data_IF_842527059545
#
_entry.id   IF_842527059545
#
_cell.length_a   1.000
_cell.length_b   1.000
_cell.length_c   1.000
_cell.angle_alpha   90.00
_cell.angle_beta   90.00
_cell.angle_gamma   90.00
#
_symmetry.space_group_name_H-M   'P 1'
#
loop_
_entity.id
_entity.type
_entity.pdbx_description
1 polymer ?
#
# COMPACT_ATOMS: atom_id res chain seq x y z
N UNK A 1 35.18 8.87 33.48
CA UNK A 1 34.07 8.76 32.30
C UNK A 1 32.70 8.27 32.72
N UNK A 2 32.86 6.64 33.24
CA UNK A 2 31.60 6.32 33.49
C UNK A 2 30.12 7.28 33.91
N UNK A 3 30.73 8.05 34.98
CA UNK A 3 29.49 8.87 35.92
C UNK A 3 29.49 10.17 34.53
N UNK A 4 30.14 10.71 33.60
CA UNK A 4 29.47 11.33 33.15
C UNK A 4 28.36 10.72 32.12
N UNK A 5 28.50 9.81 31.95
CA UNK A 5 27.35 9.02 30.94
C UNK A 5 26.11 8.50 31.56
N UNK A 6 26.49 8.23 33.10
CA UNK A 6 24.73 7.71 34.17
C UNK A 6 24.32 9.43 34.30
N UNK A 7 24.95 11.07 34.64
CA UNK A 7 24.40 11.62 34.77
C UNK A 7 24.07 12.29 33.19
N UNK A 8 24.36 12.29 32.16
CA UNK A 8 24.23 12.63 30.80
C UNK A 8 22.71 11.90 30.46
N UNK A 9 22.49 10.51 31.45
CA UNK A 9 21.25 9.40 30.97
C UNK A 9 20.08 10.01 31.83
N UNK A 10 20.78 10.12 32.98
CA UNK A 10 19.76 11.09 34.36
C UNK A 10 19.16 12.22 33.56
N UNK A 11 19.88 12.85 33.15
CA UNK A 11 19.23 14.46 32.48
C UNK A 11 18.29 14.00 31.30
N UNK A 12 18.72 12.74 30.04
CA UNK A 12 17.74 13.09 29.10
C UNK A 12 16.87 12.22 29.62
N UNK A 13 16.51 11.17 30.22
CA UNK A 13 15.36 10.64 31.18
C UNK A 13 14.84 11.74 31.71
N UNK A 14 15.33 12.41 32.30
CA UNK A 14 14.00 13.23 33.44
C UNK A 14 13.75 14.45 32.52
N UNK A 15 14.41 14.93 31.60
CA UNK A 15 13.78 15.78 30.27
C UNK A 15 12.67 15.08 29.78
N UNK A 16 13.16 13.85 29.29
CA UNK A 16 11.66 12.64 28.48
C UNK A 16 10.64 12.79 29.51
N UNK A 17 10.72 12.13 30.86
CA UNK A 17 9.72 12.04 31.87
C UNK A 17 8.94 13.51 31.80
N UNK A 18 9.41 14.91 32.23
CA UNK A 18 8.84 16.09 32.14
C UNK A 18 8.38 16.62 30.63
N UNK A 19 8.83 16.05 30.03
CA UNK A 19 8.06 16.23 28.52
C UNK A 19 7.28 15.92 27.79
N UNK A 20 7.32 14.41 28.68
CA UNK A 20 6.00 13.19 27.80
C UNK A 20 4.83 14.09 29.17
N UNK A 21 4.97 14.26 30.55
CA UNK A 21 4.33 14.29 31.03
C UNK A 21 3.49 15.60 31.03
N UNK A 22 4.14 16.50 30.53
CA UNK A 22 3.45 18.04 29.88
C UNK A 22 2.62 17.59 28.33
N UNK A 23 2.97 16.68 28.12
CA UNK A 23 2.48 16.19 26.60
C UNK A 23 0.92 15.39 27.12
N UNK A 24 1.07 14.46 28.17
CA UNK A 24 -0.13 13.93 28.58
C UNK A 24 -0.98 15.21 29.80
N UNK A 25 -0.47 16.03 30.35
CA UNK A 25 -1.53 16.96 30.64
C UNK A 25 -2.55 18.02 29.58
N UNK A 26 -1.51 18.98 27.90
CA UNK A 26 -1.49 18.80 27.33
C UNK A 26 -2.62 18.16 26.23
N UNK A 27 -2.45 17.34 25.96
CA UNK A 27 -2.99 16.47 24.90
C UNK A 27 -4.24 15.71 25.25
N UNK A 28 -4.52 15.50 26.59
CA UNK A 28 -5.34 14.26 27.30
C UNK A 28 -6.70 14.91 27.80
N UNK A 29 -7.48 14.64 27.87
CA UNK A 29 -8.70 15.35 29.39
C UNK A 29 -8.44 14.20 30.23
N UNK A 30 -8.32 15.05 31.48
CA UNK A 30 -7.74 13.91 32.72
C UNK A 30 -8.92 13.48 33.48
N UNK A 31 -10.23 12.79 32.65
CA UNK A 31 -10.87 11.45 33.41
C UNK A 31 -10.61 10.70 34.59
N UNK A 32 -11.33 10.66 35.58
CA UNK A 32 -11.02 9.80 37.10
C UNK A 32 -10.70 8.43 36.65
N UNK A 33 -10.79 7.58 35.19
CA UNK A 33 -10.64 6.62 34.55
C UNK A 33 -8.88 6.43 34.51
N UNK A 34 -8.94 7.79 33.63
CA UNK A 34 -7.49 8.20 32.88
C UNK A 34 -6.47 8.00 33.93
N UNK A 35 -7.11 8.91 35.70
CA UNK A 35 -5.96 9.16 36.38
C UNK A 35 -5.86 7.36 37.22
N UNK A 36 -6.88 7.13 37.48
CA UNK A 36 -6.71 5.73 37.79
C UNK A 36 -5.92 4.93 37.19
N UNK A 37 -5.94 4.40 35.92
CA UNK A 37 -5.37 3.41 35.02
C UNK A 37 -3.36 4.34 34.87
N UNK A 38 -3.21 5.56 35.04
CA UNK A 38 -1.75 5.93 35.22
C UNK A 38 -1.24 6.13 36.86
N UNK A 39 -2.42 5.79 37.57
CA UNK A 39 -1.85 5.39 38.95
C UNK A 39 -1.65 3.91 38.96
N UNK A 40 -2.39 2.83 38.53
CA UNK A 40 -2.25 1.41 38.28
C UNK A 40 -0.74 1.09 37.57
N UNK A 41 -0.57 1.92 36.66
CA UNK A 41 0.84 1.80 35.82
C UNK A 41 2.34 1.89 36.46
N UNK A 42 1.91 3.58 37.29
CA UNK A 42 2.48 4.27 38.23
C UNK A 42 3.32 2.98 39.21
N UNK A 43 1.97 2.26 39.66
CA UNK A 43 2.06 1.01 40.87
C UNK A 43 3.23 0.14 40.26
N UNK A 44 2.41 -0.76 38.94
CA UNK A 44 3.38 -1.53 38.61
C UNK A 44 4.79 -1.19 38.19
N UNK A 45 5.03 -0.42 37.61
CA UNK A 45 6.53 0.45 37.35
C UNK A 45 7.44 0.69 38.46
N UNK A 46 6.64 1.01 39.83
CA UNK A 46 7.65 0.66 40.80
C UNK A 46 7.57 -0.49 41.74
N UNK A 47 7.04 -1.54 41.12
CA UNK A 47 6.75 -2.97 41.79
C UNK A 47 8.23 -3.11 41.48
N UNK A 48 8.52 -2.87 39.49
CA UNK A 48 8.95 -3.35 38.84
C UNK A 48 10.79 -2.96 38.50
N UNK A 49 10.80 -1.59 38.83
CA UNK A 49 11.46 -0.67 39.93
C UNK A 49 12.43 -1.03 40.98
N UNK A 50 11.70 -1.97 41.84
CA UNK A 50 11.86 -2.33 42.76
C UNK A 50 12.30 -3.80 43.32
N UNK A 51 11.88 -4.39 42.25
CA UNK A 51 12.25 -6.36 41.77
C UNK A 51 13.78 -5.84 41.01
N UNK A 52 13.83 -5.10 39.96
CA UNK A 52 14.89 -4.77 39.11
C UNK A 52 16.24 -4.47 40.20
N UNK A 53 15.72 -2.77 40.72
CA UNK A 53 17.13 -2.79 41.97
C UNK A 53 17.59 -3.63 42.52
N UNK A 54 16.82 -4.53 43.46
CA UNK A 54 17.27 -5.54 44.54
C UNK A 54 17.76 -6.99 43.51
N UNK A 55 17.44 -7.37 42.51
CA UNK A 55 18.14 -8.18 41.63
C UNK A 55 19.92 -8.06 41.28
N UNK A 56 19.90 -6.60 41.22
CA UNK A 56 21.46 -6.07 40.64
C UNK A 56 22.22 -5.45 41.57
N UNK A 57 21.57 -5.27 42.80
CA UNK A 57 21.95 -4.50 44.03
C UNK A 57 21.47 -5.28 45.32
N UNK A 58 21.85 -6.16 45.56
CA UNK A 58 21.38 -7.14 46.99
C UNK A 58 22.41 -6.65 47.65
N UNK A 59 23.55 -6.52 47.98
CA UNK A 59 24.00 -5.73 49.33
C UNK A 59 23.99 -4.31 49.34
N UNK A 60 23.60 -3.26 48.28
CA UNK A 60 22.98 -1.96 48.70
C UNK A 60 22.12 -1.61 50.11
N UNK A 61 22.94 -0.70 50.65
CA UNK A 61 21.97 0.19 51.74
C UNK A 61 20.79 0.27 51.66
N UNK A 62 19.45 0.08 51.90
CA UNK A 62 18.00 0.05 52.11
C UNK A 62 18.21 1.24 51.36
N UNK A 63 18.53 2.48 51.77
CA UNK A 63 18.10 4.03 51.28
C UNK A 63 18.85 3.89 49.68
N UNK A 64 20.29 3.70 49.35
CA UNK A 64 20.85 3.25 47.84
C UNK A 64 19.81 2.40 46.71
N UNK A 65 19.29 1.77 47.16
CA UNK A 65 18.37 0.56 46.63
C UNK A 65 16.80 1.61 46.91
N UNK A 66 16.22 1.82 47.35
CA UNK A 66 14.56 3.12 47.21
C UNK A 66 15.02 4.09 46.11
N UNK A 67 16.39 4.60 46.63
CA UNK A 67 16.61 5.85 45.13
C UNK A 67 16.92 5.42 43.96
N UNK A 68 17.34 3.86 43.78
CA UNK A 68 17.59 3.49 42.73
C UNK A 68 16.27 2.59 41.77
N UNK A 69 15.49 2.27 43.00
CA UNK A 69 14.05 1.56 42.07
C UNK A 69 12.86 2.39 41.94
N UNK A 70 13.39 4.02 43.05
CA UNK A 70 11.97 4.89 41.97
C UNK A 70 13.04 5.29 40.67
N UNK A 71 14.14 5.71 40.78
CA UNK A 71 14.80 6.21 39.13
C UNK A 71 14.01 4.95 38.23
N UNK A 72 14.88 3.93 38.07
CA UNK A 72 14.52 3.40 37.25
C UNK A 72 12.72 2.68 37.29
N UNK A 73 12.18 2.67 37.98
CA UNK A 73 9.89 2.72 38.11
C UNK A 73 9.65 3.94 37.18
N UNK A 74 11.12 5.23 37.31
CA UNK A 74 10.53 6.52 36.63
C UNK A 74 10.58 5.91 34.80
N UNK A 75 11.68 5.15 34.63
CA UNK A 75 12.34 4.80 33.16
C UNK A 75 11.10 3.59 32.96
N UNK A 76 10.67 2.66 33.85
CA UNK A 76 9.23 1.79 33.29
C UNK A 76 8.10 2.75 32.98
N UNK A 77 7.62 3.21 34.13
CA UNK A 77 6.49 4.57 34.17
C UNK A 77 6.37 5.15 32.44
N UNK A 78 7.62 6.07 32.58
CA UNK A 78 7.31 6.62 30.80
C UNK A 78 6.83 5.56 29.74
N UNK A 79 7.78 4.78 29.83
CA UNK A 79 7.72 3.46 28.63
C UNK A 79 6.19 2.43 28.50
N UNK A 80 5.54 2.70 29.54
CA UNK A 80 4.39 1.57 30.11
C UNK A 80 3.56 2.42 29.75
N UNK A 81 3.45 3.88 30.09
CA UNK A 81 2.36 4.92 29.47
C UNK A 81 2.56 5.55 28.50
N UNK A 82 3.71 5.48 27.64
CA UNK A 82 3.56 5.74 26.06
C UNK A 82 2.94 4.68 25.47
N UNK A 83 3.42 3.04 25.78
CA UNK A 83 2.42 1.85 25.24
C UNK A 83 0.71 2.15 25.69
N UNK A 84 0.81 2.51 26.88
CA UNK A 84 -0.98 1.89 27.08
C UNK A 84 -1.08 3.41 26.48
N UNK A 85 -0.69 4.58 26.25
CA UNK A 85 -1.34 5.82 25.86
C UNK A 85 -1.79 5.61 24.36
N UNK A 86 -0.32 4.62 23.44
CA UNK A 86 -0.73 4.13 22.05
C UNK A 86 -1.67 3.39 21.83
N UNK A 87 -1.56 2.34 22.89
CA UNK A 87 -2.91 1.19 22.97
C UNK A 87 -3.81 1.98 22.41
N UNK A 88 -4.40 3.07 23.91
CA UNK A 88 -5.24 3.51 23.80
C UNK A 88 -6.45 4.08 22.09
N UNK A 89 -5.21 4.52 21.99
CA UNK A 89 -5.33 5.55 20.45
C UNK A 89 -5.89 4.89 19.81
N UNK A 90 -4.89 3.71 19.30
CA UNK A 90 -5.40 2.63 18.57
C UNK A 90 -6.98 1.75 18.27
N UNK A 91 -7.35 1.89 20.11
CA UNK A 91 -8.73 1.34 20.73
C UNK A 91 -9.49 2.63 19.57
N UNK A 92 -9.69 3.59 20.10
CA UNK A 92 -10.30 4.44 19.99
C UNK A 92 -10.56 4.86 18.58
N UNK A 93 -9.31 4.86 17.29
CA UNK A 93 -9.49 4.93 16.19
C UNK A 93 -9.88 3.67 15.58
N UNK A 94 -9.72 2.40 16.01
CA UNK A 94 -10.51 1.29 15.12
C UNK A 94 -11.69 1.24 14.80
N UNK A 95 -12.73 1.87 15.09
CA UNK A 95 -13.91 1.80 14.19
C UNK A 95 -13.86 2.66 13.09
N UNK A 96 -13.00 3.86 12.81
CA UNK A 96 -12.56 5.02 12.12
C UNK A 96 -11.60 4.25 11.04
N UNK A 97 -11.00 3.35 11.23
CA UNK A 97 -9.92 2.51 10.61
C UNK A 97 -10.42 1.55 9.72
N UNK A 98 -11.29 0.75 10.67
CA UNK A 98 -11.75 -0.32 10.23
C UNK A 98 -13.37 0.17 9.09
N UNK A 99 -13.98 1.42 8.98
CA UNK A 99 -14.54 2.37 8.05
C UNK A 99 -13.75 2.74 7.00
N UNK A 100 -12.62 3.25 7.26
CA UNK A 100 -11.40 3.41 6.15
C UNK A 100 -11.41 2.38 5.21
N UNK A 101 -10.59 1.32 6.15
CA UNK A 101 -10.04 0.14 5.72
C UNK A 101 -11.67 -0.48 3.95
N UNK A 102 -12.46 -0.14 4.91
CA UNK A 102 -13.68 -1.33 4.10
C UNK A 102 -14.26 0.13 3.06
N UNK A 103 -14.31 1.36 3.32
CA UNK A 103 -14.24 2.03 1.58
C UNK A 103 -12.93 2.03 1.31
N UNK A 104 -11.49 1.71 1.20
CA UNK A 104 -10.81 1.46 0.35
C UNK A 104 -10.76 -0.27 -0.42
N UNK A 105 -11.08 -0.49 0.48
CA UNK A 105 -11.60 -2.48 0.34
C UNK A 105 -12.65 -2.00 -1.33
N UNK A 106 -13.59 -1.01 -1.00
CA UNK A 106 -14.62 -0.97 -1.91
C UNK A 106 -14.66 -0.06 -3.22
N UNK A 107 -13.84 1.02 -2.89
CA UNK A 107 -13.05 1.93 -4.15
C UNK A 107 -12.41 0.70 -4.58
N UNK A 108 -11.52 -0.40 -4.39
CA UNK A 108 -10.86 -0.99 -5.44
C UNK A 108 -11.53 -2.25 -5.98
N UNK A 109 -12.36 -2.61 -5.65
CA UNK A 109 -13.45 -3.31 -5.91
C UNK A 109 -14.29 -2.03 -7.16
N UNK A 110 -14.69 -1.05 -6.90
CA UNK A 110 -15.18 -0.58 -8.16
C UNK A 110 -14.33 -0.29 -8.86
N UNK A 111 -13.00 0.60 -9.14
CA UNK A 111 -12.50 0.44 -9.88
C UNK A 111 -12.11 -0.57 -11.28
N UNK A 112 -11.83 -1.90 -9.87
CA UNK A 112 -11.60 -3.02 -10.85
C UNK A 112 -12.58 -3.63 -11.87
N UNK A 113 -13.73 -3.10 -11.16
CA UNK A 113 -15.28 -2.96 -12.26
C UNK A 113 -15.58 -2.11 -13.07
N UNK A 114 -14.76 -1.10 -12.81
CA UNK A 114 -14.90 -0.14 -14.09
C UNK A 114 -13.44 -0.41 -15.32
N UNK A 115 -13.22 -0.56 -14.63
CA UNK A 115 -11.52 -1.10 -16.12
C UNK A 115 -12.04 -2.45 -16.64
N UNK A 116 -12.92 -3.19 -16.02
CA UNK A 116 -13.80 -4.58 -16.56
C UNK A 116 -14.48 -4.13 -17.93
N UNK A 117 -15.06 -3.03 -17.66
CA UNK A 117 -16.43 -2.90 -18.54
C UNK A 117 -15.80 -2.27 -19.48
N UNK A 118 -14.25 -1.19 -19.05
CA UNK A 118 -13.79 -0.48 -20.44
C UNK A 118 -13.34 -1.88 -21.15
N UNK A 119 -12.60 -2.52 -20.76
CA UNK A 119 -12.24 -3.89 -21.83
C UNK A 119 -13.04 -4.37 -22.36
N UNK A 120 -14.25 -4.76 -21.98
CA UNK A 120 -15.41 -5.68 -22.23
C UNK A 120 -15.86 -4.73 -23.80
N UNK A 121 -15.95 -3.42 -23.48
CA UNK A 121 -16.94 -2.34 -24.86
C UNK A 121 -15.51 -2.46 -25.84
N UNK A 122 -14.20 -2.36 -25.44
CA UNK A 122 -12.89 -2.49 -26.39
C UNK A 122 -12.74 -3.73 -27.25
N UNK A 123 -12.92 -5.01 -26.40
CA UNK A 123 -12.87 -6.19 -26.72
C UNK A 123 -14.16 -6.90 -28.23
N UNK A 124 -15.06 -5.93 -27.86
CA UNK A 124 -16.64 -5.86 -28.78
C UNK A 124 -16.35 -4.86 -29.79
N UNK A 125 -15.45 -3.55 -29.75
CA UNK A 125 -15.57 -2.92 -30.92
C UNK A 125 -14.49 -2.89 -31.94
N UNK A 126 -13.38 -4.31 -30.96
CA UNK A 126 -11.84 -4.68 -31.97
C UNK A 126 -12.38 -6.20 -32.79
N UNK A 127 -13.62 -6.63 -32.23
CA UNK A 127 -14.27 -7.74 -33.09
C UNK A 127 -15.22 -7.13 -34.04
N UNK A 128 -15.80 -6.53 -33.72
CA UNK A 128 -17.10 -5.37 -34.94
C UNK A 128 -16.47 -4.79 -35.81
N UNK A 129 -15.33 -4.23 -35.68
CA UNK A 129 -14.15 -3.48 -36.57
C UNK A 129 -13.56 -4.03 -37.58
N UNK A 130 -13.05 -5.20 -37.40
CA UNK A 130 -11.55 -6.29 -37.99
C UNK A 130 -13.15 -7.59 -38.33
N UNK A 131 -13.36 -7.61 -39.71
CA UNK A 131 -13.87 -8.60 -40.22
C UNK A 131 -13.38 -9.47 -40.50
N UNK A 132 -12.14 -9.87 -39.41
CA UNK A 132 -11.61 -11.45 -39.31
C UNK A 132 -12.08 -12.62 -39.07
N UNK A 133 -11.38 -13.80 -39.65
CA UNK A 133 -12.69 -15.13 -39.49
C UNK A 133 -11.98 -15.58 -37.94
N UNK A 134 -13.74 -16.17 -37.64
CA UNK A 134 -13.91 -16.77 -36.88
C UNK A 134 -13.13 -18.10 -36.64
N UNK A 135 -12.04 -17.80 -35.52
CA UNK A 135 -10.81 -19.20 -35.16
C UNK A 135 -12.10 -19.56 -33.98
N UNK A 136 -12.39 -20.82 -33.90
CA UNK A 136 -13.00 -21.74 -32.88
C UNK A 136 -11.78 -21.28 -31.71
N UNK A 137 -11.75 -20.75 -30.89
CA UNK A 137 -10.71 -20.98 -29.92
C UNK A 137 -11.21 -21.56 -29.02
N UNK A 138 -11.02 -23.33 -28.78
CA UNK A 138 -11.07 -24.11 -27.83
C UNK A 138 -10.45 -23.69 -27.00
N UNK A 139 -10.67 -24.20 -25.48
CA UNK A 139 -10.82 -23.59 -24.54
C UNK A 139 -10.21 -22.13 -23.87
N UNK A 140 -11.65 -21.58 -23.61
CA UNK A 140 -11.14 -20.23 -22.82
C UNK A 140 -10.80 -20.66 -21.53
N UNK A 141 -9.48 -20.14 -21.51
CA UNK A 141 -9.34 -20.27 -20.23
C UNK A 141 -9.26 -18.96 -19.44
N UNK A 142 -10.26 -18.35 -18.79
CA UNK A 142 -10.26 -17.02 -18.23
C UNK A 142 -9.53 -16.22 -18.65
N UNK A 143 -9.48 -15.33 -19.43
CA UNK A 143 -8.27 -13.76 -19.23
C UNK A 143 -8.91 -13.16 -18.00
N UNK A 144 -7.56 -13.56 -17.76
CA UNK A 144 -6.96 -13.02 -16.43
C UNK A 144 -6.63 -11.43 -17.04
N UNK A 145 -6.76 -10.38 -15.93
CA UNK A 145 -6.97 -8.93 -16.20
C UNK A 145 -5.34 -8.46 -16.57
N UNK A 146 -5.06 -7.47 -17.41
CA UNK A 146 -4.05 -6.89 -17.91
C UNK A 146 -2.41 -6.74 -16.49
N UNK A 147 -3.05 -6.47 -15.56
CA UNK A 147 -2.89 -6.42 -14.41
C UNK A 147 -2.07 -7.92 -13.94
N UNK A 148 -3.03 -8.73 -14.14
CA UNK A 148 -2.65 -9.96 -13.98
C UNK A 148 -1.49 -10.67 -15.14
N UNK A 149 -1.59 -10.17 -16.39
CA UNK A 149 -0.62 -10.64 -17.37
C UNK A 149 0.44 -9.78 -17.32
N UNK A 150 0.52 -8.59 -16.71
CA UNK A 150 1.92 -7.73 -16.90
C UNK A 150 2.71 -8.22 -15.13
N UNK A 151 1.89 -9.05 -14.42
CA UNK A 151 2.50 -9.37 -12.71
C UNK A 151 3.03 -10.91 -13.78
N UNK A 152 2.52 -11.84 -14.63
CA UNK A 152 2.53 -12.94 -15.11
C UNK A 152 4.01 -12.88 -15.85
N UNK A 153 3.45 -11.57 -16.75
CA UNK A 153 5.12 -11.50 -17.70
C UNK A 153 6.27 -11.24 -16.64
N UNK A 154 6.20 -10.19 -15.72
CA UNK A 154 7.47 -9.72 -14.80
C UNK A 154 7.79 -11.26 -13.74
N UNK A 155 6.60 -12.43 -13.34
CA UNK A 155 7.59 -13.37 -12.71
C UNK A 155 8.31 -14.34 -13.80
N UNK A 156 8.14 -14.13 -15.34
CA UNK A 156 8.70 -15.04 -16.20
C UNK A 156 10.22 -14.26 -16.26
N UNK A 157 9.90 -13.21 -16.17
CA UNK A 157 11.42 -12.43 -16.31
C UNK A 157 12.04 -12.43 -14.58
N UNK A 158 11.51 -12.25 -13.51
CA UNK A 158 11.98 -12.62 -12.20
C UNK A 158 12.49 -14.12 -12.22
N UNK A 159 12.09 -14.84 -12.90
CA UNK A 159 12.35 -16.11 -12.28
C UNK A 159 13.78 -16.38 -13.45
N UNK A 160 14.14 -15.78 -14.99
CA UNK A 160 14.92 -16.15 -15.52
C UNK A 160 15.97 -15.09 -15.13
N UNK A 161 15.96 -14.32 -14.07
CA UNK A 161 17.25 -13.53 -13.20
C UNK A 161 17.49 -14.25 -11.97
N UNK A 162 16.96 -14.66 -11.11
CA UNK A 162 17.33 -15.32 -10.63
C UNK A 162 17.51 -17.15 -10.73
N UNK A 163 17.64 -17.77 -11.92
CA UNK A 163 18.44 -18.95 -12.49
C UNK A 163 19.50 -19.03 -12.24
N UNK A 164 20.37 -19.61 -11.17
CA UNK A 164 21.31 -19.86 -11.36
C UNK A 164 22.93 -19.22 -11.85
N UNK A 165 23.51 -18.39 -10.86
CA UNK A 165 24.76 -17.83 -10.57
C UNK A 165 25.31 -16.71 -12.13
N UNK A 166 24.27 -16.19 -12.43
CA UNK A 166 24.91 -15.20 -13.85
C UNK A 166 23.68 -14.24 -13.84
N UNK A 167 23.26 -13.82 -12.47
CA UNK A 167 22.11 -12.76 -12.12
C UNK A 167 23.12 -11.05 -12.76
N UNK A 168 24.07 -11.01 -12.36
CA UNK A 168 24.58 -9.80 -13.03
C UNK A 168 24.90 -9.23 -14.43
N UNK A 169 25.04 -10.77 -15.14
CA UNK A 169 25.28 -10.91 -16.68
C UNK A 169 23.66 -10.37 -17.65
N UNK A 170 22.70 -10.94 -16.61
CA UNK A 170 21.50 -11.09 -17.17
C UNK A 170 20.71 -9.74 -16.93
N UNK A 171 20.54 -9.33 -15.69
CA UNK A 171 20.55 -7.79 -15.63
C UNK A 171 20.91 -6.87 -16.91
N UNK A 172 22.35 -7.12 -16.52
CA UNK A 172 22.70 -6.11 -17.69
C UNK A 172 22.25 -6.68 -19.05
N UNK A 173 21.93 -7.49 -19.77
CA UNK A 173 21.17 -8.06 -20.91
C UNK A 173 19.76 -7.45 -20.99
N UNK A 174 19.36 -7.46 -19.58
CA UNK A 174 17.91 -6.72 -19.41
C UNK A 174 17.26 -5.75 -19.78
N UNK A 175 18.69 -4.99 -19.34
CA UNK A 175 18.70 -3.21 -19.21
C UNK A 175 18.93 -3.15 -20.84
N UNK A 176 20.09 -3.97 -21.37
CA UNK A 176 20.16 -3.78 -23.20
C UNK A 176 18.71 -3.78 -23.53
N UNK A 177 18.07 -4.99 -23.64
CA UNK A 177 16.70 -5.27 -24.46
C UNK A 177 15.54 -3.85 -23.88
N UNK A 178 15.49 -3.63 -22.61
CA UNK A 178 15.01 -2.49 -22.62
C UNK A 178 15.04 -1.72 -23.40
N UNK A 179 15.90 -1.31 -23.38
CA UNK A 179 16.82 0.22 -23.95
C UNK A 179 16.45 0.21 -25.28
N UNK A 180 16.29 -1.17 -26.48
CA UNK A 180 16.66 -1.49 -27.23
C UNK A 180 15.09 -1.46 -27.69
N UNK A 181 14.19 -2.36 -26.60
CA UNK A 181 12.64 -1.81 -27.02
C UNK A 181 12.01 -0.91 -26.92
N UNK A 182 12.44 0.13 -26.23
CA UNK A 182 11.99 1.86 -25.47
C UNK A 182 11.86 2.43 -27.00
N UNK A 183 13.25 2.16 -27.56
CA UNK A 183 13.39 2.90 -29.08
C UNK A 183 12.85 2.10 -30.07
N UNK A 184 12.00 1.06 -30.37
CA UNK A 184 11.71 0.78 -31.29
C UNK A 184 10.11 1.02 -31.38
N UNK A 185 9.53 1.50 -32.58
CA UNK A 185 8.17 1.63 -33.18
C UNK A 185 7.20 0.06 -32.55
N UNK A 186 5.93 0.69 -32.10
CA UNK A 186 4.95 -0.40 -31.94
C UNK A 186 4.65 -1.50 -33.10
N UNK A 187 4.87 -0.77 -33.69
CA UNK A 187 5.43 -2.01 -35.14
C UNK A 187 6.04 -2.45 -35.58
N UNK A 188 7.16 -1.90 -35.46
CA UNK A 188 8.56 -2.77 -34.80
C UNK A 188 8.59 -3.80 -34.18
N UNK A 189 8.06 -3.70 -32.61
CA UNK A 189 7.66 -4.21 -31.50
C UNK A 189 6.82 -5.31 -31.81
N UNK A 190 6.00 -5.46 -32.40
CA UNK A 190 4.97 -6.45 -32.94
C UNK A 190 5.92 -7.26 -33.95
N UNK A 191 6.39 -6.79 -34.90
CA UNK A 191 6.83 -7.61 -36.56
C UNK A 191 8.05 -8.04 -34.93
N UNK A 192 9.29 -7.96 -34.40
CA UNK A 192 9.96 -8.67 -33.72
C UNK A 192 9.26 -9.54 -32.88
N UNK A 193 8.59 -9.26 -31.87
CA UNK A 193 8.00 -10.62 -31.24
C UNK A 193 7.23 -11.53 -32.44
N UNK A 194 6.66 -11.39 -33.50
CA UNK A 194 6.40 -12.03 -34.36
C UNK A 194 7.59 -13.06 -34.65
N UNK A 195 8.59 -12.51 -35.11
CA UNK A 195 9.75 -13.05 -35.54
C UNK A 195 10.61 -13.97 -34.64
N UNK A 196 10.31 -13.85 -33.58
CA UNK A 196 10.70 -14.34 -31.81
C UNK A 196 9.73 -15.74 -31.60
N UNK A 197 8.36 -15.63 -32.23
CA UNK A 197 8.14 -16.60 -32.09
C UNK A 197 8.32 -17.45 -32.88
N UNK A 198 8.39 -17.25 -34.16
CA UNK A 198 7.92 -17.99 -35.61
C UNK A 198 10.22 -18.60 -34.74
N UNK A 199 10.83 -18.18 -34.70
CA UNK A 199 12.15 -18.80 -34.28
C UNK A 199 11.83 -19.93 -32.75
N UNK A 200 11.99 -20.93 -32.98
CA UNK A 200 11.82 -22.08 -32.49
C UNK A 200 12.87 -22.65 -31.76
N UNK A 201 13.91 -21.85 -31.42
CA UNK A 201 15.63 -22.36 -30.89
C UNK A 201 15.53 -24.02 -30.35
N UNK A 202 16.28 -24.62 -30.49
CA UNK A 202 16.54 -26.06 -30.42
C UNK A 202 17.28 -26.17 -28.27
N UNK A 203 17.70 -25.17 -28.43
CA UNK A 203 19.00 -24.94 -27.19
C UNK A 203 17.55 -24.32 -25.78
N UNK A 204 17.40 -25.20 -24.45
CA UNK A 204 17.08 -24.50 -23.79
C UNK A 204 17.18 -23.02 -22.94
N UNK A 205 18.72 -22.82 -22.86
CA UNK A 205 19.24 -21.78 -22.57
C UNK A 205 18.90 -20.87 -23.82
N UNK A 206 18.66 -20.74 -24.83
CA UNK A 206 18.08 -19.98 -25.75
C UNK A 206 16.58 -19.78 -25.98
N UNK A 207 15.84 -20.39 -25.53
CA UNK A 207 14.41 -20.73 -25.25
C UNK A 207 14.17 -20.07 -24.16
N UNK A 208 14.43 -20.21 -23.15
CA UNK A 208 14.07 -19.16 -22.05
C UNK A 208 14.62 -17.42 -22.23
N UNK A 209 15.52 -17.49 -23.21
CA UNK A 209 15.85 -16.25 -23.19
C UNK A 209 14.83 -15.57 -24.29
N UNK A 210 14.71 -16.53 -25.33
CA UNK A 210 13.52 -15.70 -26.61
C UNK A 210 12.06 -15.61 -25.48
N UNK A 211 12.11 -16.44 -24.54
CA UNK A 211 10.46 -16.09 -24.14
C UNK A 211 10.83 -15.02 -23.32
N UNK A 212 11.62 -14.58 -22.31
CA UNK A 212 11.76 -13.98 -21.64
C UNK A 212 12.03 -12.44 -22.45
N UNK A 213 12.72 -12.42 -23.92
CA UNK A 213 12.92 -11.12 -25.01
C UNK A 213 11.11 -10.71 -25.15
N UNK A 214 10.30 -12.34 -25.50
CA UNK A 214 8.89 -12.18 -26.05
C UNK A 214 8.36 -10.60 -24.61
N UNK A 215 8.20 -11.47 -23.51
CA UNK A 215 7.97 -11.50 -22.36
C UNK A 215 8.00 -9.81 -22.23
N UNK A 216 9.07 -9.02 -22.38
CA UNK A 216 9.52 -7.85 -22.61
C UNK A 216 8.56 -6.88 -23.22
N UNK A 217 8.84 -7.52 -24.56
CA UNK A 217 8.30 -6.78 -25.08
C UNK A 217 6.20 -6.71 -25.21
N UNK A 218 5.90 -7.46 -24.84
CA UNK A 218 4.58 -7.50 -24.59
C UNK A 218 4.07 -6.43 -23.31
N UNK A 219 5.35 -6.86 -22.16
CA UNK A 219 5.29 -5.44 -21.49
C UNK A 219 5.24 -3.56 -21.93
N UNK A 220 6.09 -3.81 -22.87
CA UNK A 220 6.14 -2.49 -23.29
C UNK A 220 5.42 -2.50 -24.48
N UNK A 221 4.50 -3.32 -25.23
CA UNK A 221 3.29 -3.10 -26.06
C UNK A 221 2.09 -2.46 -24.87
N UNK A 222 2.00 -2.93 -24.00
CA UNK A 222 0.68 -2.96 -22.97
C UNK A 222 1.16 -1.69 -22.51
N UNK A 223 2.45 -1.06 -21.99
CA UNK A 223 2.67 -0.04 -21.13
C UNK A 223 2.01 1.12 -22.35
N UNK A 224 3.12 0.99 -23.36
CA UNK A 224 2.59 2.28 -24.16
C UNK A 224 1.07 2.27 -24.70
N UNK A 225 0.10 1.32 -25.24
CA UNK A 225 -1.05 1.23 -25.07
C UNK A 225 -1.96 1.98 -24.01
N UNK A 226 -1.33 1.64 -22.67
CA UNK A 226 -1.68 2.68 -21.84
C UNK A 226 -1.65 3.52 -21.68
N UNK A 227 -0.24 4.07 -22.47
CA UNK A 227 -0.22 5.52 -22.07
C UNK A 227 -0.81 6.53 -23.65
N UNK A 228 -0.95 5.97 -24.44
CA UNK A 228 -2.24 6.14 -25.15
C UNK A 228 -3.61 6.63 -25.37
N UNK A 229 -4.19 5.88 -24.11
CA UNK A 229 -5.23 6.07 -23.03
C UNK A 229 -5.15 7.08 -22.85
N UNK A 230 -4.45 7.17 -22.14
CA UNK A 230 -4.68 8.72 -21.31
C UNK A 230 -4.22 9.92 -22.12
N UNK A 231 -2.87 9.92 -23.10
CA UNK A 231 -3.19 11.45 -23.74
C UNK A 231 -4.06 11.47 -24.78
N UNK A 232 -4.79 10.24 -25.53
CA UNK A 232 -6.08 10.49 -26.16
C UNK A 232 -7.20 10.82 -25.40
N UNK A 233 -7.56 10.71 -24.23
CA UNK A 233 -8.57 11.38 -23.35
C UNK A 233 -8.35 12.87 -23.14
N UNK A 234 -7.35 13.39 -23.51
CA UNK A 234 -7.38 14.94 -23.10
C UNK A 234 -7.19 15.41 -24.70
N UNK A 235 -7.21 14.96 -25.50
CA UNK A 235 -7.42 15.21 -27.44
C UNK A 235 -8.72 15.37 -27.60
N UNK A 236 -9.48 14.10 -27.30
CA UNK A 236 -10.76 14.27 -28.06
C UNK A 236 -11.59 14.98 -27.66
N UNK A 237 -11.77 16.32 -27.21
CA UNK A 237 -12.94 16.76 -26.98
C UNK A 237 -13.11 18.02 -28.12
N UNK A 238 -12.61 18.05 -29.22
CA UNK A 238 -12.86 18.56 -30.34
C UNK A 238 -12.63 18.44 -31.77
N UNK A 239 -13.45 17.26 -32.17
CA UNK A 239 -14.10 17.79 -33.71
C UNK A 239 -15.26 16.84 -33.97
N UNK A 240 -16.30 17.57 -33.85
CA UNK A 240 -17.17 16.92 -34.64
C UNK A 240 -17.49 16.72 -36.11
N UNK A 241 -17.95 15.73 -37.37
CA UNK A 241 -18.02 15.32 -37.99
C UNK A 241 -18.21 14.34 -38.92
N UNK A 242 -19.72 13.80 -38.99
CA UNK A 242 -20.55 13.03 -40.00
C UNK A 242 -19.67 11.72 -40.53
N UNK A 243 -19.67 10.76 -40.05
CA UNK A 243 -20.07 9.45 -40.51
C UNK A 243 -21.61 8.73 -39.96
N UNK A 244 -22.73 8.21 -40.49
CA UNK A 244 -23.87 7.59 -40.12
C UNK A 244 -23.14 5.80 -40.46
N UNK A 245 -23.48 5.11 -39.51
CA UNK A 245 -23.22 3.59 -39.72
C UNK A 245 -24.46 3.31 -38.30
N UNK A 246 -25.33 2.95 -38.46
CA UNK A 246 -26.28 2.41 -37.75
C UNK A 246 -26.12 0.72 -36.98
N UNK A 247 -25.30 0.87 -35.65
CA UNK A 247 -25.46 -0.41 -34.97
C UNK A 247 -26.63 -0.56 -33.62
N UNK A 248 -27.35 -1.62 -34.01
CA UNK A 248 -28.42 -1.12 -32.91
C UNK A 248 -28.19 -1.61 -31.34
N UNK A 249 -26.99 -1.33 -30.51
CA UNK A 249 -26.65 -2.08 -29.04
C UNK A 249 -26.14 -1.17 -28.37
N UNK A 250 -26.61 0.12 -28.02
CA UNK A 250 -26.18 1.09 -27.15
C UNK A 250 -26.99 1.58 -26.32
N UNK A 251 -27.53 1.19 -24.94
CA UNK A 251 -28.64 1.81 -23.77
C UNK A 251 -27.92 1.23 -22.73
N UNK A 252 -27.64 0.28 -22.69
CA UNK A 252 -27.53 -0.61 -20.85
C UNK A 252 -25.82 -0.07 -20.56
N UNK A 253 -25.07 0.32 -20.88
CA UNK A 253 -23.29 0.52 -20.78
C UNK A 253 -23.20 1.87 -19.92
N UNK A 254 -23.58 2.98 -20.85
CA UNK A 254 -23.14 4.36 -20.37
C UNK A 254 -23.53 4.93 -19.19
N UNK A 255 -25.09 4.55 -18.94
CA UNK A 255 -25.57 4.92 -17.40
C UNK A 255 -25.21 3.83 -16.24
N UNK A 256 -24.49 2.59 -16.41
CA UNK A 256 -23.60 2.05 -15.77
C UNK A 256 -22.50 1.91 -15.33
N UNK A 257 -21.68 2.53 -16.36
CA UNK A 257 -20.48 3.43 -15.98
C UNK A 257 -20.26 5.05 -15.18
N UNK A 258 -21.50 5.60 -15.99
CA UNK A 258 -21.31 6.86 -15.12
C UNK A 258 -21.90 6.54 -13.36
N UNK A 259 -22.97 5.68 -13.35
CA UNK A 259 -23.48 5.31 -11.76
C UNK A 259 -22.12 5.29 -11.06
N UNK A 260 -21.21 4.01 -12.15
CA UNK A 260 -20.07 3.61 -10.78
C UNK A 260 -18.91 4.69 -11.21
N UNK A 261 -18.59 5.82 -11.37
CA UNK A 261 -18.04 6.98 -11.30
C UNK A 261 -18.57 7.76 -10.40
N UNK A 262 -19.70 8.08 -10.32
CA UNK A 262 -20.02 9.07 -9.28
C UNK A 262 -20.16 8.02 -8.23
N UNK A 263 -20.33 6.56 -7.91
CA UNK A 263 -20.29 6.07 -6.49
C UNK A 263 -19.26 6.13 -6.40
N UNK A 264 -17.91 5.99 -7.06
CA UNK A 264 -16.46 6.09 -7.02
C UNK A 264 -16.22 7.32 -5.91
N UNK A 265 -16.86 8.52 -7.09
CA UNK A 265 -16.77 9.71 -6.50
C UNK A 265 -17.19 10.21 -5.36
N UNK A 266 -18.31 8.83 -4.59
CA UNK A 266 -19.19 9.58 -3.57
C UNK A 266 -18.40 8.71 -2.02
N UNK A 267 -17.61 7.63 -2.74
CA UNK A 267 -16.62 6.39 -1.37
C UNK A 267 -15.34 7.54 -1.55
N UNK A 268 -14.80 8.36 -2.43
CA UNK A 268 -13.52 8.54 -2.28
C UNK A 268 -14.04 9.87 -1.54
N UNK A 269 -15.12 11.15 -1.29
CA UNK A 269 -15.51 11.93 -0.50
C UNK A 269 -16.13 11.21 0.75
N UNK A 270 -16.16 9.98 0.56
CA UNK A 270 -16.94 9.50 1.91
C UNK A 270 -15.46 9.05 2.51
N UNK A 271 -14.47 8.54 2.32
CA UNK A 271 -12.92 8.56 2.62
C UNK A 271 -12.34 9.49 3.06
N UNK A 272 -12.31 10.46 2.22
CA UNK A 272 -11.72 11.96 2.60
C UNK A 272 -12.41 12.50 3.96
N UNK A 273 -14.06 12.41 4.01
CA UNK A 273 -14.13 12.68 5.29
C UNK A 273 -14.22 12.28 6.54
N UNK A 274 -14.17 10.74 6.64
CA UNK A 274 -13.65 10.04 7.57
C UNK A 274 -11.95 10.38 7.79
N UNK A 275 -11.36 10.49 7.11
CA UNK A 275 -9.48 10.66 6.88
C UNK A 275 -9.81 12.37 8.11
N UNK A 276 -10.73 13.27 7.48
CA UNK A 276 -10.80 14.43 7.77
C UNK A 276 -11.29 14.43 9.40
N UNK A 277 -12.41 13.29 9.56
CA UNK A 277 -13.09 13.19 10.46
C UNK A 277 -11.82 12.60 11.61
N UNK A 278 -10.72 11.49 11.61
CA UNK A 278 -9.88 11.00 12.06
C UNK A 278 -8.60 12.11 13.17
N UNK A 279 -8.44 12.96 11.88
CA UNK A 279 -7.73 14.37 11.96
C UNK A 279 -8.08 14.99 12.73
N UNK A 280 -9.34 15.58 12.32
CA UNK A 280 -10.10 16.38 13.73
C UNK A 280 -9.68 15.89 14.76
N UNK A 281 -10.11 14.63 15.33
CA UNK A 281 -10.22 13.73 16.56
C UNK A 281 -8.96 13.71 17.18
N UNK A 282 -7.94 13.75 16.43
CA UNK A 282 -6.60 13.64 17.01
C UNK A 282 -5.84 15.08 17.61
N UNK A 283 -6.95 16.16 16.76
CA UNK A 283 -6.12 17.55 16.72
C UNK A 283 -6.87 17.97 18.08
N UNK A 284 -7.88 17.59 18.35
CA UNK A 284 -9.01 17.40 19.62
C UNK A 284 -8.18 17.12 20.77
N UNK A 285 -8.49 17.55 22.29
CA UNK A 285 -7.83 16.52 23.52
C UNK A 285 -8.90 15.41 23.09
N UNK A 286 -8.06 14.49 23.66
CA UNK A 286 -8.33 12.93 23.58
C UNK A 286 -8.75 12.96 24.59
N UNK A 287 -10.46 12.83 25.07
CA UNK A 287 -10.81 11.93 26.21
C UNK A 287 -10.49 10.52 26.28
N UNK A 288 -10.06 10.29 27.78
CA UNK A 288 -9.88 9.11 27.90
C UNK A 288 -10.93 8.46 28.70
N UNK A 289 -12.20 8.04 28.02
CA UNK A 289 -13.32 7.77 28.94
C UNK A 289 -13.56 6.21 28.00
N UNK A 290 -14.10 5.41 28.37
CA UNK A 290 -14.80 4.18 27.93
C UNK A 290 -16.30 4.24 27.57
N UNK A 291 -16.44 5.50 28.69
CA UNK A 291 -18.10 5.71 28.56
C UNK A 291 -19.09 6.01 27.80
N UNK A 292 -18.56 6.78 26.84
CA UNK A 292 -18.50 7.19 25.41
C UNK A 292 -18.95 6.83 24.10
N UNK A 293 -18.96 5.60 24.59
CA UNK A 293 -19.37 5.00 23.32
C UNK A 293 -20.81 3.98 23.46
N UNK A 294 -21.89 4.80 24.17
CA UNK A 294 -22.93 4.31 24.13
C UNK A 294 -24.35 5.96 23.64
#
# INVERSE_FOLDING_TARGET
MWIFWVLASLVVVGWGTVTWVQTLKAKFEHTPESRLLLLVTAAIALALGWQTARMFGPGWSAKVQAVAAIGVGVVYFDILSIALVSIWKAILTLDIDETISGLEEEEERLRRKLDSLRYGRFAGDVMGAAGGPVYPVSRVEKVEGPDEEISRLRRIVNRWLESAGMTRVRALKLESWKEEYARMSLDELVREKRRLGEERPAEPGVREQTEVRIALIEMEILSRQARRLDEGTISSAGDRSSTSSTSPLEGGGEESEEQLRRRLEEISRQAARARAEKEAFLRRKIRLSWRERG
#
